data_IF_660709139116
#
_entry.id   IF_660709139116
#
_cell.length_a   1.000
_cell.length_b   1.000
_cell.length_c   1.000
_cell.angle_alpha   90.00
_cell.angle_beta   90.00
_cell.angle_gamma   90.00
#
_symmetry.space_group_name_H-M   'P 1'
#
loop_
_entity.id
_entity.type
_entity.pdbx_description
1 polymer ?
#
# COMPACT_ATOMS: atom_id res chain seq x y z
N UNK A 1 -2.81 -22.54 23.17
CA UNK A 1 -4.25 -22.71 22.70
C UNK A 1 -5.28 -22.56 23.72
N UNK A 2 -6.04 -21.63 24.00
CA UNK A 2 -7.21 -21.71 24.36
C UNK A 2 -8.36 -22.64 24.61
N UNK A 3 -9.46 -22.51 25.80
CA UNK A 3 -10.26 -23.56 25.63
C UNK A 3 -11.71 -23.16 24.51
N UNK A 4 -12.25 -23.90 24.03
CA UNK A 4 -13.40 -23.22 23.41
C UNK A 4 -14.38 -22.58 24.02
N UNK A 5 -14.97 -21.73 23.40
CA UNK A 5 -16.41 -20.97 23.81
C UNK A 5 -17.60 -21.37 23.74
N UNK A 6 -17.99 -22.76 24.41
CA UNK A 6 -18.89 -23.43 24.34
C UNK A 6 -19.55 -22.90 25.54
N UNK A 7 -19.80 -22.00 26.08
CA UNK A 7 -20.67 -22.07 27.24
C UNK A 7 -21.05 -20.71 27.72
N UNK A 8 -22.68 -20.20 27.27
CA UNK A 8 -23.29 -19.52 26.68
C UNK A 8 -25.03 -20.06 26.48
N UNK A 9 -25.54 -18.74 26.28
CA UNK A 9 -27.36 -18.62 25.89
C UNK A 9 -27.24 -19.86 24.51
N UNK A 10 -28.16 -20.75 24.64
CA UNK A 10 -28.66 -21.69 23.42
C UNK A 10 -28.14 -23.11 23.21
N UNK A 11 -26.07 -22.76 23.85
CA UNK A 11 -25.55 -24.08 23.12
C UNK A 11 -25.80 -25.14 24.07
N UNK A 12 -25.51 -26.44 22.69
CA UNK A 12 -26.04 -27.53 22.73
C UNK A 12 -25.76 -28.47 24.04
N UNK A 13 -24.68 -28.04 24.62
CA UNK A 13 -23.61 -29.05 25.90
C UNK A 13 -23.44 -27.90 26.95
N UNK A 14 -23.93 -26.86 27.22
CA UNK A 14 -23.39 -25.85 28.38
C UNK A 14 -24.27 -24.73 28.27
N UNK A 15 -25.41 -24.72 29.57
CA UNK A 15 -26.14 -23.36 29.47
C UNK A 15 -25.99 -22.72 30.29
N UNK A 16 -24.83 -23.18 31.35
CA UNK A 16 -24.58 -22.11 32.55
C UNK A 16 -23.56 -21.21 32.05
N UNK A 17 -24.57 -19.59 32.02
CA UNK A 17 -23.49 -18.38 32.19
C UNK A 17 -22.72 -18.10 32.95
N UNK A 18 -22.44 -18.48 34.09
CA UNK A 18 -21.17 -18.35 35.42
C UNK A 18 -20.58 -19.44 34.93
N UNK A 19 -20.78 -20.46 34.30
CA UNK A 19 -19.64 -21.43 33.51
C UNK A 19 -18.98 -20.74 32.58
N UNK A 20 -19.51 -20.25 31.75
CA UNK A 20 -19.41 -19.56 30.46
C UNK A 20 -17.86 -18.14 30.69
N UNK A 21 -18.86 -17.74 31.92
CA UNK A 21 -17.77 -16.11 32.32
C UNK A 21 -16.49 -17.07 33.17
N UNK A 22 -16.82 -17.95 33.73
CA UNK A 22 -15.62 -18.61 34.40
C UNK A 22 -14.26 -19.09 33.38
N UNK A 23 -15.05 -19.94 32.47
CA UNK A 23 -14.07 -20.20 30.96
C UNK A 23 -13.46 -18.59 30.59
N UNK A 24 -14.36 -17.87 30.05
CA UNK A 24 -13.62 -16.23 29.77
C UNK A 24 -12.82 -16.13 30.82
N UNK A 25 -12.75 -15.93 31.83
CA UNK A 25 -11.69 -15.77 32.60
C UNK A 25 -10.19 -16.78 32.82
N UNK A 26 -10.64 -17.85 32.41
CA UNK A 26 -9.64 -18.81 32.13
C UNK A 26 -9.04 -18.65 30.48
N UNK A 27 -9.78 -18.12 29.68
CA UNK A 27 -8.72 -18.27 28.02
C UNK A 27 -8.31 -16.93 28.30
N UNK A 28 -8.76 -15.36 29.01
CA UNK A 28 -7.83 -14.15 29.12
C UNK A 28 -6.37 -14.44 30.26
N UNK A 29 -7.06 -15.46 31.10
CA UNK A 29 -5.28 -15.91 31.72
C UNK A 29 -4.46 -16.47 30.50
N UNK A 30 -4.56 -17.21 29.91
CA UNK A 30 -4.01 -17.68 28.67
C UNK A 30 -3.02 -16.57 27.70
N UNK A 31 -4.39 -16.34 27.15
CA UNK A 31 -3.83 -14.70 26.28
C UNK A 31 -3.00 -13.58 26.57
N UNK A 32 -3.24 -13.25 28.14
CA UNK A 32 -2.67 -12.46 28.74
C UNK A 32 -1.37 -12.79 28.81
N UNK A 33 -0.86 -14.17 29.36
CA UNK A 33 0.63 -14.66 29.65
C UNK A 33 1.01 -14.71 28.69
N UNK A 34 0.40 -15.15 27.32
CA UNK A 34 1.03 -15.18 25.69
C UNK A 34 1.50 -13.74 25.43
N UNK A 35 0.37 -12.80 25.41
CA UNK A 35 0.84 -11.21 25.52
C UNK A 35 2.21 -10.80 25.58
N UNK A 36 1.85 -11.15 27.08
CA UNK A 36 3.51 -10.64 28.19
C UNK A 36 4.65 -11.42 28.36
N UNK A 37 4.70 -12.75 26.86
CA UNK A 37 5.63 -13.39 27.19
C UNK A 37 6.05 -13.62 25.67
N UNK A 38 5.76 -12.53 24.92
CA UNK A 38 5.39 -12.93 23.66
C UNK A 38 5.44 -14.13 22.61
N UNK A 39 4.38 -14.86 23.30
CA UNK A 39 4.17 -16.34 22.74
C UNK A 39 3.02 -16.50 21.70
N UNK A 40 3.25 -17.15 20.97
CA UNK A 40 1.82 -17.35 19.78
C UNK A 40 0.33 -18.60 20.14
N UNK A 41 -0.21 -17.73 20.50
CA UNK A 41 -1.73 -18.36 20.54
C UNK A 41 -2.26 -18.90 19.79
N UNK A 42 -2.68 -19.78 19.45
CA UNK A 42 -3.87 -20.20 18.43
C UNK A 42 -4.98 -19.40 19.74
N UNK A 43 -6.34 -19.22 19.27
CA UNK A 43 -7.57 -18.96 20.22
C UNK A 43 -8.59 -19.46 19.78
N UNK A 44 -9.23 -20.35 20.03
CA UNK A 44 -10.17 -21.02 20.19
C UNK A 44 -11.59 -19.96 20.25
N UNK A 45 -11.30 -19.71 22.13
CA UNK A 45 -12.37 -19.06 22.18
C UNK A 45 -12.67 -17.58 21.32
N UNK A 46 -11.75 -17.14 20.59
CA UNK A 46 -11.84 -15.98 19.91
C UNK A 46 -12.66 -16.26 18.27
N UNK A 47 -11.77 -17.24 18.08
CA UNK A 47 -12.17 -17.89 16.39
C UNK A 47 -13.56 -18.53 16.65
N UNK A 48 -14.45 -19.05 17.60
CA UNK A 48 -15.54 -19.53 17.38
C UNK A 48 -17.14 -18.25 18.05
N UNK A 49 -16.17 -17.16 18.51
CA UNK A 49 -17.34 -16.01 18.61
C UNK A 49 -17.61 -15.27 17.81
N UNK A 50 -16.35 -15.02 16.65
CA UNK A 50 -17.58 -14.38 15.30
C UNK A 50 -17.48 -15.49 13.97
N UNK A 51 -18.65 -15.26 13.15
CA UNK A 51 -19.36 -15.96 12.17
C UNK A 51 -19.42 -14.72 11.26
N UNK A 52 -18.84 -14.84 9.76
CA UNK A 52 -19.10 -14.32 8.49
C UNK A 52 -20.14 -14.50 7.99
N UNK A 53 -21.41 -13.63 8.06
CA UNK A 53 -22.66 -13.75 7.23
C UNK A 53 -22.55 -13.32 6.06
N UNK A 54 -22.83 -14.07 4.69
CA UNK A 54 -22.75 -13.93 3.77
C UNK A 54 -23.64 -13.32 2.96
N UNK A 55 -24.73 -13.44 3.87
CA UNK A 55 -26.02 -12.66 3.18
C UNK A 55 -26.05 -10.90 3.55
N UNK A 56 -25.47 -10.62 4.54
CA UNK A 56 -25.21 -9.27 4.97
C UNK A 56 -23.80 -8.75 4.89
N UNK A 57 -22.84 -9.91 4.34
CA UNK A 57 -21.36 -9.51 4.23
C UNK A 57 -20.54 -8.74 5.12
N UNK A 58 -21.46 -9.27 6.43
CA UNK A 58 -20.65 -8.63 7.73
C UNK A 58 -20.58 -10.06 9.03
N UNK A 59 -19.43 -9.41 9.62
CA UNK A 59 -18.98 -10.18 10.43
C UNK A 59 -19.63 -9.79 11.79
N UNK A 60 -20.24 -11.18 12.33
CA UNK A 60 -21.03 -11.14 13.57
C UNK A 60 -20.19 -11.74 14.74
N UNK A 61 -20.31 -10.87 16.05
CA UNK A 61 -19.69 -11.23 17.38
C UNK A 61 -20.99 -11.97 18.32
N UNK A 62 -20.73 -12.99 18.50
CA UNK A 62 -21.88 -13.59 19.43
C UNK A 62 -21.06 -13.47 21.20
N UNK A 63 -22.04 -12.42 21.91
CA UNK A 63 -21.78 -12.00 22.91
C UNK A 63 -23.00 -12.07 24.19
N UNK A 64 -23.40 -12.17 25.47
CA UNK A 64 -24.16 -11.95 26.12
C UNK A 64 -23.55 -11.58 27.74
N UNK A 65 -24.32 -10.81 28.17
CA UNK A 65 -24.12 -9.57 29.85
C UNK A 65 -24.23 -10.47 30.62
N UNK A 66 -23.26 -10.45 31.37
CA UNK A 66 -23.21 -11.00 32.54
C UNK A 66 -22.55 -10.20 34.10
N UNK A 67 -23.82 -10.46 35.25
CA UNK A 67 -23.21 -9.33 36.28
C UNK A 67 -22.22 -10.56 37.22
N UNK A 68 -21.29 -9.87 37.47
CA UNK A 68 -20.01 -10.76 38.08
C UNK A 68 -20.42 -10.20 39.98
N UNK A 69 -21.33 -8.53 40.49
CA UNK A 69 -21.21 -8.75 41.94
C UNK A 69 -21.00 -7.35 41.89
N UNK A 70 -20.13 -6.58 41.08
CA UNK A 70 -19.80 -5.47 40.99
C UNK A 70 -20.37 -4.23 39.68
N UNK A 71 -19.93 -5.27 38.40
CA UNK A 71 -20.35 -4.81 37.30
C UNK A 71 -21.15 -5.46 36.32
N UNK A 72 -21.54 -5.72 35.03
CA UNK A 72 -22.21 -6.06 34.09
C UNK A 72 -20.77 -5.90 32.47
N UNK A 73 -20.17 -7.22 32.86
CA UNK A 73 -19.57 -7.54 31.79
C UNK A 73 -20.10 -8.27 30.18
N UNK A 74 -19.76 -7.68 29.18
CA UNK A 74 -20.00 -8.56 28.12
C UNK A 74 -19.16 -9.62 27.64
N UNK A 75 -19.47 -11.10 27.60
CA UNK A 75 -18.73 -11.87 27.70
C UNK A 75 -19.19 -13.08 26.31
N UNK A 76 -17.96 -12.90 25.34
CA UNK A 76 -17.70 -13.75 24.18
C UNK A 76 -18.31 -15.55 24.31
N UNK A 77 -19.21 -15.80 23.69
CA UNK A 77 -19.50 -17.14 23.45
C UNK A 77 -19.51 -17.72 21.87
N UNK A 78 -19.45 -19.38 21.46
CA UNK A 78 -19.88 -19.52 20.55
C UNK A 78 -20.90 -18.97 19.84
N UNK A 79 -20.38 -19.05 18.33
CA UNK A 79 -21.33 -18.49 17.62
C UNK A 79 -22.56 -19.64 17.20
N UNK A 80 -23.63 -19.08 17.02
CA UNK A 80 -25.21 -20.39 17.26
C UNK A 80 -24.97 -21.12 15.63
N UNK A 81 -24.34 -20.30 14.91
CA UNK A 81 -24.20 -20.98 13.99
C UNK A 81 -23.45 -22.07 13.44
N UNK A 82 -22.32 -22.15 14.36
CA UNK A 82 -21.09 -23.22 15.19
C UNK A 82 -21.82 -24.34 16.16
N UNK A 83 -22.87 -24.05 16.95
CA UNK A 83 -23.53 -24.72 18.01
C UNK A 83 -24.08 -25.70 17.15
N UNK A 84 -23.56 -26.73 16.86
CA UNK A 84 -24.61 -27.77 15.66
C UNK A 84 -23.38 -29.64 16.20
N UNK A 85 -24.08 -30.20 16.70
CA UNK A 85 -23.39 -31.40 16.98
C UNK A 85 -22.97 -32.33 15.51
N UNK A 86 -22.51 -31.95 14.50
CA UNK A 86 -22.20 -32.97 13.20
C UNK A 86 -20.70 -32.94 13.29
N UNK A 87 -19.85 -32.56 13.96
CA UNK A 87 -18.58 -33.05 13.75
C UNK A 87 -17.86 -33.65 15.37
N UNK A 88 -18.47 -34.18 16.37
CA UNK A 88 -18.31 -34.51 17.59
C UNK A 88 -18.39 -33.55 18.90
N UNK A 89 -18.52 -32.72 18.49
CA UNK A 89 -18.69 -31.58 19.43
C UNK A 89 -19.05 -29.98 18.74
N UNK A 90 -18.47 -29.95 17.50
CA UNK A 90 -19.10 -28.29 16.46
C UNK A 90 -19.47 -28.88 15.47
N UNK A 91 -19.88 -27.87 14.49
CA UNK A 91 -19.81 -27.59 12.93
C UNK A 91 -19.00 -28.36 11.62
N UNK A 92 -19.01 -28.53 11.16
CA UNK A 92 -18.16 -29.02 10.17
C UNK A 92 -17.21 -27.70 9.78
N UNK A 93 -18.22 -26.49 9.23
CA UNK A 93 -18.05 -25.18 9.11
C UNK A 93 -16.62 -24.86 10.11
N UNK A 94 -16.95 -24.79 11.45
CA UNK A 94 -16.36 -24.66 12.87
C UNK A 94 -14.84 -25.36 12.48
N UNK A 95 -15.04 -26.91 12.34
CA UNK A 95 -13.55 -27.66 11.73
C UNK A 95 -13.04 -26.73 10.61
N UNK A 96 -13.50 -26.00 9.70
CA UNK A 96 -13.02 -25.51 8.41
C UNK A 96 -12.45 -24.26 9.18
N UNK A 97 -13.17 -23.30 9.41
CA UNK A 97 -12.59 -22.40 10.03
C UNK A 97 -11.43 -22.08 11.16
N UNK A 98 -11.30 -23.43 11.47
CA UNK A 98 -10.18 -23.82 12.72
C UNK A 98 -9.10 -24.07 11.55
N UNK A 99 -9.30 -24.53 11.35
CA UNK A 99 -8.30 -25.42 9.72
C UNK A 99 -7.81 -24.26 9.21
N UNK A 100 -8.29 -23.68 8.56
CA UNK A 100 -8.19 -21.86 7.86
C UNK A 100 -6.99 -21.31 8.86
N UNK A 101 -7.66 -21.34 10.00
CA UNK A 101 -6.41 -20.31 11.08
C UNK A 101 -5.42 -21.33 11.53
N UNK A 102 -5.50 -22.05 11.77
CA UNK A 102 -4.06 -23.09 11.75
C UNK A 102 -3.27 -22.96 10.33
N UNK A 103 -3.59 -22.75 9.54
CA UNK A 103 -2.89 -22.89 8.19
C UNK A 103 -2.13 -21.57 8.31
N UNK A 104 -3.41 -20.54 8.22
CA UNK A 104 -2.93 -19.06 8.37
C UNK A 104 -1.27 -19.20 9.58
N UNK A 105 -1.89 -19.15 10.74
CA UNK A 105 -0.73 -18.79 11.58
C UNK A 105 0.35 -19.49 11.15
N UNK A 106 0.49 -21.09 10.82
CA UNK A 106 1.66 -21.85 9.92
C UNK A 106 2.41 -20.63 9.29
N UNK A 107 1.53 -20.33 8.39
CA UNK A 107 1.95 -20.08 7.14
C UNK A 107 2.85 -18.38 7.98
N UNK A 108 2.23 -17.61 8.59
CA UNK A 108 3.05 -16.20 9.27
C UNK A 108 4.20 -17.05 9.61
N UNK A 109 4.09 -17.95 10.85
CA UNK A 109 5.30 -18.91 11.62
C UNK A 109 6.10 -19.11 10.67
N UNK A 110 6.11 -19.62 9.38
CA UNK A 110 7.25 -19.92 8.22
C UNK A 110 8.02 -19.10 7.88
N UNK A 111 7.51 -17.23 7.95
CA UNK A 111 7.98 -16.39 7.41
C UNK A 111 7.32 -16.27 6.04
N UNK A 112 6.20 -16.96 5.37
CA UNK A 112 4.98 -16.70 4.75
C UNK A 112 4.86 -14.73 4.81
N UNK A 113 5.36 -14.20 4.18
CA UNK A 113 5.18 -12.41 4.23
C UNK A 113 3.49 -12.05 3.39
N UNK A 114 2.57 -11.14 4.03
CA UNK A 114 1.43 -11.17 3.59
C UNK A 114 1.93 -9.75 2.51
N UNK A 115 1.85 -10.03 1.56
CA UNK A 115 2.02 -8.34 0.93
C UNK A 115 2.21 -8.71 -0.41
N UNK A 116 2.20 -7.55 -1.38
CA UNK A 116 3.01 -7.07 -2.65
C UNK A 116 3.98 -6.83 -2.23
N UNK A 117 5.04 -7.23 -2.45
CA UNK A 117 6.49 -6.46 -2.86
C UNK A 117 6.69 -6.18 -3.86
N UNK A 118 7.26 -4.99 -4.37
CA UNK A 118 7.16 -4.71 -5.37
C UNK A 118 8.97 -3.43 -5.69
N UNK A 119 9.26 -4.05 -6.49
CA UNK A 119 10.63 -3.75 -6.59
C UNK A 119 10.72 -2.92 -8.17
N UNK A 120 10.67 -1.58 -8.06
CA UNK A 120 10.32 -0.27 -9.12
C UNK A 120 11.87 0.06 -9.49
N UNK A 121 12.40 0.23 -10.85
CA UNK A 121 12.76 1.59 -11.74
C UNK A 121 12.13 2.27 -12.25
N UNK A 122 12.29 3.36 -12.47
CA UNK A 122 11.90 4.60 -13.29
C UNK A 122 13.38 5.65 -13.24
N UNK A 123 13.24 6.54 -14.49
CA UNK A 123 14.23 6.99 -14.46
C UNK A 123 13.13 9.04 -14.35
N UNK A 124 13.82 10.32 -13.85
CA UNK A 124 12.84 11.36 -13.53
C UNK A 124 13.64 12.62 -14.97
N UNK A 125 13.48 12.81 -15.95
CA UNK A 125 13.57 14.00 -17.39
C UNK A 125 13.86 14.78 -16.04
N UNK A 126 15.01 15.53 -16.47
CA UNK A 126 15.94 16.92 -16.05
C UNK A 126 17.03 16.17 -15.13
N UNK A 127 16.54 15.88 -13.87
CA UNK A 127 17.87 15.56 -13.15
C UNK A 127 18.54 14.01 -13.79
N UNK A 128 18.34 13.49 -14.81
CA UNK A 128 18.84 12.44 -15.54
C UNK A 128 20.36 13.13 -16.27
N UNK A 129 21.40 12.81 -15.74
CA UNK A 129 22.61 12.97 -16.47
C UNK A 129 23.19 12.22 -17.39
N UNK A 130 22.70 11.60 -18.43
CA UNK A 130 22.95 11.17 -18.92
C UNK A 130 23.30 8.76 -18.54
N UNK A 131 23.53 8.90 -17.35
CA UNK A 131 24.09 7.70 -16.55
C UNK A 131 23.33 7.53 -15.66
N UNK A 132 22.71 8.44 -14.45
CA UNK A 132 22.24 8.17 -13.63
C UNK A 132 21.38 9.76 -13.27
N UNK A 133 20.52 9.75 -11.99
CA UNK A 133 20.07 11.07 -12.02
C UNK A 133 21.07 12.04 -10.74
N UNK A 134 20.79 13.24 -10.91
CA UNK A 134 21.42 14.26 -9.81
C UNK A 134 20.89 14.09 -8.61
N UNK A 135 21.59 14.54 -7.66
CA UNK A 135 20.75 14.73 -6.13
C UNK A 135 21.26 16.13 -5.61
N UNK A 136 20.89 16.98 -6.40
CA UNK A 136 21.04 18.24 -6.34
C UNK A 136 20.39 18.68 -5.26
N UNK A 137 19.05 18.54 -5.27
CA UNK A 137 17.92 19.68 -4.46
C UNK A 137 18.70 19.10 -2.87
N UNK A 138 18.70 20.15 -2.11
CA UNK A 138 18.99 20.56 -1.15
C UNK A 138 17.86 20.67 0.07
N UNK A 139 16.56 21.28 -0.47
CA UNK A 139 15.77 21.80 0.54
C UNK A 139 14.48 20.70 0.27
N UNK A 140 15.20 19.61 0.58
CA UNK A 140 14.18 18.14 0.69
C UNK A 140 13.20 18.03 1.65
N UNK A 141 12.10 17.83 1.29
CA UNK A 141 11.25 17.24 2.31
C UNK A 141 11.32 16.28 2.98
N UNK A 142 11.18 16.64 4.23
CA UNK A 142 11.02 15.33 5.26
C UNK A 142 9.90 14.60 5.14
N UNK A 143 8.62 15.21 5.19
CA UNK A 143 7.17 14.66 4.74
C UNK A 143 6.71 14.18 3.25
N UNK A 144 6.69 13.27 2.64
CA UNK A 144 5.84 12.98 1.94
C UNK A 144 4.91 14.13 1.45
N UNK A 145 4.74 14.99 -0.26
CA UNK A 145 4.50 16.22 -0.75
C UNK A 145 2.82 15.90 -1.00
N UNK A 146 2.42 14.69 -1.46
CA UNK A 146 1.33 14.21 -1.97
C UNK A 146 -0.29 14.27 -1.16
N UNK A 147 -0.10 14.62 0.28
CA UNK A 147 -1.18 14.96 0.81
C UNK A 147 -2.31 16.65 0.24
N UNK A 148 -1.79 17.05 -0.83
CA UNK A 148 -2.71 17.85 -1.62
C UNK A 148 -3.35 17.56 -2.43
N UNK A 149 -3.98 18.58 -3.13
CA UNK A 149 -4.56 17.97 -4.53
C UNK A 149 -3.02 17.86 -5.70
N UNK A 150 -3.01 17.35 -6.65
CA UNK A 150 -4.98 16.44 -7.15
C UNK A 150 -4.62 15.14 -6.30
N UNK A 151 -3.46 14.82 -5.58
CA UNK A 151 -3.84 13.10 -4.84
C UNK A 151 -4.66 13.10 -4.09
N UNK A 152 -4.29 13.97 -3.32
CA UNK A 152 -4.46 14.42 -1.72
C UNK A 152 -4.88 12.53 -1.13
N UNK A 153 -3.70 12.53 -1.55
CA UNK A 153 -3.34 11.03 -0.70
C UNK A 153 -2.75 10.77 0.82
N UNK A 154 -3.48 10.22 1.65
CA UNK A 154 -3.76 10.31 3.06
C UNK A 154 -2.65 9.71 3.92
N UNK A 155 -1.73 9.20 3.01
CA UNK A 155 -0.49 8.83 3.76
C UNK A 155 0.20 9.71 4.59
N UNK A 156 1.05 8.90 5.66
CA UNK A 156 1.78 9.78 6.65
C UNK A 156 3.34 9.84 6.55
N UNK A 157 4.08 9.33 5.82
CA UNK A 157 5.18 9.45 5.26
C UNK A 157 6.25 10.08 5.78
N UNK A 158 7.07 10.31 6.69
CA UNK A 158 7.93 11.13 7.11
C UNK A 158 8.71 10.08 7.65
N UNK A 159 10.21 11.06 7.27
CA UNK A 159 11.46 10.81 7.67
C UNK A 159 11.98 11.58 8.60
N UNK A 160 12.97 11.57 9.70
CA UNK A 160 13.79 12.44 10.40
C UNK A 160 14.91 13.10 10.14
N UNK A 161 15.41 12.49 9.01
CA UNK A 161 16.78 12.74 8.37
C UNK A 161 16.43 12.10 7.13
N UNK A 162 16.57 12.47 5.86
CA UNK A 162 16.54 11.52 4.50
C UNK A 162 17.91 10.54 4.59
N UNK A 163 17.60 9.29 4.47
CA UNK A 163 18.11 7.97 5.13
C UNK A 163 19.72 7.86 4.14
N UNK A 164 19.77 7.97 2.70
CA UNK A 164 20.24 7.68 2.14
C UNK A 164 20.90 8.89 1.38
N UNK A 165 21.71 9.36 0.67
CA UNK A 165 22.14 10.60 0.08
C UNK A 165 22.36 10.26 -1.05
N UNK A 166 21.97 9.42 -2.00
CA UNK A 166 21.54 8.91 -3.51
C UNK A 166 19.88 8.81 -3.24
N UNK A 167 19.35 9.22 -2.60
CA UNK A 167 17.80 9.64 -2.68
C UNK A 167 17.54 11.12 -4.07
N UNK A 168 16.77 11.00 -4.35
CA UNK A 168 16.72 12.41 -5.95
C UNK A 168 15.55 12.95 -5.16
N UNK A 169 14.28 12.21 -5.00
CA UNK A 169 12.91 12.72 -4.79
C UNK A 169 11.98 11.60 -4.15
N UNK A 170 10.96 12.00 -3.54
CA UNK A 170 9.80 11.80 -3.76
C UNK A 170 9.11 10.99 -4.39
N UNK A 171 8.49 10.11 -4.44
CA UNK A 171 7.40 9.25 -5.88
C UNK A 171 5.95 8.95 -4.59
N UNK A 172 5.04 9.02 -5.55
CA UNK A 172 3.72 8.32 -4.54
C UNK A 172 3.36 7.17 -6.38
N UNK A 173 3.56 5.76 -5.53
CA UNK A 173 3.23 4.50 -6.11
C UNK A 173 2.00 4.33 -5.22
N UNK A 174 1.14 3.70 -6.76
CA UNK A 174 -0.36 3.15 -7.00
C UNK A 174 -0.24 1.50 -7.47
N UNK A 175 -0.83 1.29 -6.76
CA UNK A 175 -1.22 -0.40 -7.28
C UNK A 175 -2.52 -0.32 -7.61
N UNK A 176 -2.66 -1.23 -8.81
CA UNK A 176 -4.20 -1.34 -9.39
C UNK A 176 -4.19 -2.73 -9.50
N UNK A 177 -5.29 -3.41 -9.10
CA UNK A 177 -6.05 -4.84 -9.72
C UNK A 177 -6.74 -4.44 -10.83
N UNK A 178 -6.33 -5.22 -11.91
CA UNK A 178 -7.62 -5.02 -12.85
C UNK A 178 -7.62 -6.21 -13.97
N UNK A 179 -8.71 -6.52 -14.33
CA UNK A 179 -8.23 -8.06 -15.50
C UNK A 179 -7.61 -7.30 -16.50
N UNK A 180 -7.42 -6.17 -17.41
CA UNK A 180 -6.04 -5.74 -18.39
C UNK A 180 -6.06 -4.35 -18.01
N UNK A 181 -5.30 -3.81 -18.58
CA UNK A 181 -4.72 -2.56 -18.47
C UNK A 181 -5.52 -1.53 -18.90
N UNK A 182 -6.26 -1.39 -19.80
CA UNK A 182 -7.24 -0.24 -20.02
C UNK A 182 -8.49 -0.18 -18.88
N UNK A 183 -8.67 -1.10 -17.85
CA UNK A 183 -9.50 -1.48 -16.89
C UNK A 183 -8.78 -0.99 -15.66
N UNK A 184 -7.36 -0.78 -16.01
CA UNK A 184 -6.48 0.02 -14.39
C UNK A 184 -7.35 1.35 -14.26
N UNK A 185 -8.59 1.25 -13.78
CA UNK A 185 -8.76 3.01 -13.38
C UNK A 185 -8.60 3.32 -12.05
N UNK A 186 -8.84 4.63 -11.26
CA UNK A 186 -8.32 4.77 -10.01
C UNK A 186 -9.73 3.52 -8.51
N UNK A 187 -10.82 3.40 -9.69
CA UNK A 187 -11.25 2.40 -8.76
C UNK A 187 -10.82 1.34 -8.37
N UNK A 188 -10.18 0.63 -9.42
CA UNK A 188 -9.06 -0.40 -9.32
C UNK A 188 -7.97 -0.26 -8.17
N UNK A 189 -7.89 0.42 -7.73
CA UNK A 189 -6.02 1.17 -6.48
C UNK A 189 -6.84 0.14 -4.87
N UNK A 190 -5.81 -0.48 -5.64
CA UNK A 190 -5.71 -2.05 -4.12
C UNK A 190 -4.34 -1.26 -2.87
N UNK A 191 -4.13 -0.35 -3.20
CA UNK A 191 -3.02 0.53 -2.73
C UNK A 191 -1.76 1.76 -2.70
N UNK A 192 -1.48 2.71 -2.04
CA UNK A 192 -0.80 3.49 -2.19
C UNK A 192 0.05 3.88 -1.35
N UNK A 193 1.27 4.13 -1.63
CA UNK A 193 2.48 4.26 -0.88
C UNK A 193 3.48 5.37 -1.29
N UNK A 194 3.72 6.51 -0.41
CA UNK A 194 5.21 7.48 -0.72
C UNK A 194 6.25 6.93 -0.49
N UNK A 195 7.04 7.10 -1.57
CA UNK A 195 8.41 6.11 -1.94
C UNK A 195 9.53 6.82 -2.25
N UNK A 196 10.73 7.37 -1.90
CA UNK A 196 12.20 6.93 -2.65
C UNK A 196 12.59 6.86 -4.02
N UNK A 197 12.98 7.78 -4.78
CA UNK A 197 13.57 7.42 -6.26
C UNK A 197 14.99 7.68 -5.99
N UNK A 198 16.18 6.28 -6.46
CA UNK A 198 17.55 7.00 -6.43
C UNK A 198 17.70 7.53 -7.42
N UNK A 199 19.36 7.80 -7.57
CA UNK A 199 19.50 8.23 -8.82
C UNK A 199 20.29 7.11 -9.74
N UNK A 200 20.05 5.77 -9.54
CA UNK A 200 20.40 4.74 -9.93
C UNK A 200 18.79 4.31 -10.47
N UNK A 201 17.66 5.19 -10.02
CA UNK A 201 16.28 4.77 -10.85
C UNK A 201 15.60 3.83 -9.95
N UNK A 202 16.30 3.38 -9.06
CA UNK A 202 15.76 2.05 -7.74
C UNK A 202 14.49 3.00 -6.98
N UNK A 203 13.45 2.77 -6.76
CA UNK A 203 12.55 2.95 -6.26
C UNK A 203 12.57 2.52 -4.72
N UNK A 204 12.39 2.87 -3.54
CA UNK A 204 12.71 2.30 -2.48
C UNK A 204 11.74 3.07 -1.21
N UNK A 205 12.28 2.44 0.13
CA UNK A 205 11.01 2.73 0.85
C UNK A 205 11.74 3.92 2.01
N UNK A 206 11.08 4.45 3.00
CA UNK A 206 11.79 5.32 4.06
C UNK A 206 12.63 4.84 4.49
N UNK A 207 13.25 3.83 4.78
CA UNK A 207 14.43 3.72 5.09
C UNK A 207 15.90 3.80 4.10
N UNK A 208 15.12 3.95 3.04
CA UNK A 208 16.21 4.42 1.70
C UNK A 208 16.91 3.32 0.97
N UNK A 209 16.55 2.07 1.62
CA UNK A 209 16.98 0.79 0.81
C UNK A 209 15.66 -0.54 0.43
N UNK A 210 15.16 -0.53 1.00
CA UNK A 210 14.32 -1.64 1.27
C UNK A 210 13.49 -1.61 -0.03
N UNK A 211 12.60 -2.43 -0.68
CA UNK A 211 11.62 -2.67 -1.70
C UNK A 211 10.40 -2.17 -1.03
N UNK A 212 9.30 -1.87 -1.77
CA UNK A 212 7.98 -1.36 -1.05
C UNK A 212 7.16 -2.63 -0.86
N UNK A 213 6.85 -2.50 0.20
CA UNK A 213 6.17 -3.46 0.80
C UNK A 213 4.23 -3.35 1.16
N UNK A 214 2.90 -3.97 0.46
CA UNK A 214 1.77 -3.38 0.68
C UNK A 214 1.16 -4.49 1.24
N UNK A 215 0.73 -4.45 2.10
CA UNK A 215 -0.31 -5.56 2.94
C UNK A 215 -1.66 -5.97 2.06
N UNK A 216 -1.80 -5.99 0.84
CA UNK A 216 -3.21 -6.46 -0.16
C UNK A 216 -2.90 -7.91 -0.84
N UNK A 217 -3.53 -8.10 -1.27
CA UNK A 217 -3.68 -9.57 -2.22
C UNK A 217 -4.10 -9.06 -3.88
N UNK A 218 -4.05 -9.65 -4.89
CA UNK A 218 -3.98 -9.42 -6.34
C UNK A 218 -5.03 -10.44 -6.32
N UNK A 219 -6.18 -10.19 -7.21
CA UNK A 219 -7.36 -10.64 -7.50
C UNK A 219 -6.89 -11.62 -9.22
N UNK A 220 -6.87 -10.47 -9.74
CA UNK A 220 -6.69 -9.72 -11.45
C UNK A 220 -5.09 -10.17 -11.62
N UNK A 221 -4.36 -8.95 -12.38
CA UNK A 221 -3.53 -8.41 -12.23
C UNK A 221 -3.21 -7.34 -12.05
N UNK A 222 -1.75 -7.43 -11.50
CA UNK A 222 -1.03 -6.33 -10.87
C UNK A 222 -0.61 -4.94 -11.87
N UNK A 223 -1.13 -3.93 -12.17
CA UNK A 223 -0.50 -2.92 -12.67
C UNK A 223 0.08 -1.77 -11.41
N UNK A 224 1.25 -1.25 -12.22
CA UNK A 224 2.14 -0.33 -11.04
C UNK A 224 2.07 1.11 -11.54
N UNK A 225 1.40 2.24 -10.49
CA UNK A 225 1.58 3.73 -11.67
C UNK A 225 2.52 4.19 -10.64
N UNK A 226 3.48 4.91 -11.12
CA UNK A 226 4.22 5.58 -10.79
C UNK A 226 3.96 7.11 -10.81
N UNK A 227 3.83 8.12 -9.80
CA UNK A 227 3.35 9.57 -10.02
C UNK A 227 4.63 10.30 -9.32
N UNK A 228 4.64 11.91 -10.01
CA UNK A 228 5.53 12.48 -9.41
C UNK A 228 5.15 14.10 -9.31
N UNK A 229 5.27 14.85 -9.02
CA UNK A 229 5.16 15.96 -8.65
C UNK A 229 4.85 17.24 -9.51
N UNK A 230 6.01 17.16 -10.22
CA UNK A 230 6.28 17.53 -11.57
C UNK A 230 6.73 16.94 -12.81
N UNK A 231 6.04 15.92 -12.75
CA UNK A 231 6.63 14.69 -14.41
C UNK A 231 5.04 14.12 -14.58
N UNK A 232 4.96 13.55 -15.65
CA UNK A 232 3.90 13.10 -16.28
C UNK A 232 3.94 11.60 -15.26
N UNK A 233 2.55 11.12 -14.53
CA UNK A 233 3.23 9.87 -14.33
C UNK A 233 2.81 8.89 -15.27
N UNK A 234 2.94 7.61 -15.36
CA UNK A 234 3.24 6.23 -15.82
C UNK A 234 3.08 4.90 -15.13
N UNK A 235 2.27 4.43 -16.36
CA UNK A 235 1.84 2.68 -15.91
C UNK A 235 2.69 1.75 -16.04
N UNK A 236 2.71 1.04 -15.56
CA UNK A 236 2.72 -0.47 -16.27
C UNK A 236 2.20 -1.22 -17.81
N UNK A 237 3.18 -1.24 -18.78
CA UNK A 237 2.27 -1.49 -20.35
C UNK A 237 1.39 -2.93 -19.87
N UNK A 238 1.91 -3.61 -19.39
CA UNK A 238 1.88 -5.49 -18.95
C UNK A 238 2.00 -5.38 -17.73
N UNK A 239 1.19 -6.45 -17.51
CA UNK A 239 0.32 -6.80 -15.66
C UNK A 239 2.29 -7.33 -14.99
N UNK A 240 2.43 -6.75 -14.16
CA UNK A 240 3.67 -7.09 -13.28
C UNK A 240 3.52 -8.25 -12.76
N UNK A 241 4.36 -9.56 -12.98
CA UNK A 241 4.19 -10.48 -12.90
C UNK A 241 5.45 -11.09 -11.49
N UNK A 242 5.10 -11.89 -10.59
CA UNK A 242 5.42 -12.57 -9.78
C UNK A 242 7.34 -13.19 -9.81
N UNK A 243 8.07 -12.76 -9.15
CA UNK A 243 8.97 -13.89 -9.12
C UNK A 243 9.98 -14.37 -8.46
N UNK A 244 9.95 -15.29 -7.49
CA UNK A 244 10.32 -15.05 -6.03
C UNK A 244 10.29 -13.96 -5.29
N UNK A 245 8.80 -14.31 -4.74
CA UNK A 245 8.30 -13.64 -3.95
C UNK A 245 8.18 -11.68 -4.35
N UNK A 246 8.68 -11.27 -5.11
CA UNK A 246 8.98 -9.76 -5.78
C UNK A 246 8.51 -9.56 -7.10
N UNK A 247 7.59 -8.61 -7.27
CA UNK A 247 6.99 -8.37 -8.66
C UNK A 247 8.05 -6.84 -8.79
N UNK A 248 8.29 -7.24 -9.85
CA UNK A 248 9.58 -6.62 -10.29
C UNK A 248 9.55 -5.55 -11.60
N UNK A 249 9.44 -4.21 -11.55
CA UNK A 249 9.21 -3.46 -13.23
C UNK A 249 10.23 -2.63 -13.29
N UNK A 250 10.34 -2.11 -14.67
CA UNK A 250 11.53 -1.22 -15.35
C UNK A 250 11.05 -0.63 -16.04
N UNK A 251 10.36 0.58 -15.73
CA UNK A 251 10.23 1.73 -17.06
C UNK A 251 11.66 1.86 -17.79
N UNK A 252 12.44 2.09 -17.32
CA UNK A 252 13.74 2.60 -17.70
C UNK A 252 14.49 2.11 -19.79
N UNK A 253 13.46 0.52 -19.48
CA UNK A 253 14.26 -0.09 -20.97
C UNK A 253 13.94 0.11 -22.35
N UNK A 254 12.73 0.82 -22.06
CA UNK A 254 11.87 0.97 -23.41
C UNK A 254 10.76 1.99 -23.50
N UNK A 255 10.58 2.58 -24.21
CA UNK A 255 9.10 3.26 -24.52
C UNK A 255 7.85 2.34 -24.03
N UNK A 256 7.85 1.00 -24.85
CA UNK A 256 6.78 -0.15 -24.74
C UNK A 256 6.66 -0.40 -22.91
N UNK A 257 7.93 -0.20 -22.18
CA UNK A 257 6.93 -0.38 -20.42
C UNK A 257 5.94 0.51 -19.93
N UNK A 258 5.68 1.78 -20.20
CA UNK A 258 4.77 2.29 -19.74
C UNK A 258 3.19 1.75 -20.99
N UNK A 259 2.27 2.29 -19.92
CA UNK A 259 0.80 2.45 -20.73
C UNK A 259 0.50 3.46 -21.95
N UNK A 260 0.00 2.78 -23.23
CA UNK A 260 -0.42 4.26 -23.91
C UNK A 260 1.02 4.25 -24.78
N UNK A 261 0.59 5.38 -26.01
CA UNK A 261 1.49 5.82 -26.85
C UNK A 261 2.42 6.65 -26.54
N UNK A 262 3.77 7.00 -26.23
CA UNK A 262 4.58 8.33 -26.40
C UNK A 262 4.18 8.30 -24.23
N UNK A 263 3.97 7.34 -23.92
CA UNK A 263 4.23 8.09 -21.89
C UNK A 263 5.31 7.87 -21.30
N UNK A 264 6.23 7.78 -22.44
CA UNK A 264 7.99 8.02 -21.37
C UNK A 264 8.49 8.51 -23.00
N UNK A 265 10.09 9.00 -22.43
CA UNK A 265 10.60 9.83 -23.00
C UNK A 265 11.56 9.13 -23.41
N UNK A 266 12.51 8.92 -24.68
CA UNK A 266 13.57 8.46 -24.72
C UNK A 266 15.24 10.11 -24.50
N UNK A 267 15.65 9.50 -23.13
CA UNK A 267 16.30 10.66 -22.03
C UNK A 267 17.49 10.73 -22.67
N UNK A 268 18.03 9.78 -23.79
CA UNK A 268 19.34 9.24 -24.12
C UNK A 268 19.65 8.05 -23.40
N UNK A 269 21.50 7.72 -24.14
CA UNK A 269 21.97 5.99 -23.44
C UNK A 269 21.21 4.94 -23.54
N UNK A 270 19.97 5.21 -24.16
CA UNK A 270 19.36 3.91 -24.39
C UNK A 270 18.01 3.80 -23.07
N UNK A 271 18.10 4.94 -22.39
CA UNK A 271 16.81 4.71 -21.14
C UNK A 271 15.74 5.63 -21.35
N UNK A 272 14.70 5.32 -20.86
CA UNK A 272 13.24 5.60 -21.22
C UNK A 272 12.78 6.38 -19.60
N UNK A 273 12.15 7.63 -19.23
CA UNK A 273 11.93 8.51 -17.96
C UNK A 273 10.99 8.76 -18.34
N UNK A 274 10.19 9.32 -17.31
CA UNK A 274 8.88 10.34 -17.34
C UNK A 274 8.98 12.00 -17.84
N UNK A 275 8.00 12.11 -18.15
CA UNK A 275 8.36 13.54 -18.91
C UNK A 275 8.55 14.55 -17.57
N UNK A 276 9.54 15.57 -17.49
CA UNK A 276 9.21 16.67 -16.86
C UNK A 276 8.52 18.09 -17.69
N UNK A 277 7.59 18.61 -16.48
CA UNK A 277 6.85 19.62 -17.10
C UNK A 277 5.40 19.69 -16.77
N UNK A 278 5.29 18.72 -16.09
CA UNK A 278 3.46 18.67 -15.51
C UNK A 278 3.20 19.15 -14.49
N UNK A 279 3.62 20.61 -14.19
CA UNK A 279 3.83 21.06 -12.94
C UNK A 279 2.75 21.55 -11.97
N UNK A 280 1.22 21.91 -12.77
CA UNK A 280 0.22 21.51 -11.98
C UNK A 280 -0.25 20.08 -11.83
N UNK A 281 0.50 19.23 -12.21
CA UNK A 281 -0.18 17.47 -11.88
C UNK A 281 -1.39 17.07 -12.35
N UNK A 282 -2.22 17.94 -13.94
CA UNK A 282 -3.25 17.74 -14.35
C UNK A 282 -3.04 16.49 -15.27
N UNK A 283 -1.99 16.28 -15.71
CA UNK A 283 -1.72 14.99 -16.52
C UNK A 283 -1.11 15.79 -18.13
N UNK A 284 -1.12 16.78 -18.09
CA UNK A 284 -1.09 17.49 -19.57
C UNK A 284 -0.17 18.51 -19.46
N UNK A 285 0.95 18.72 -19.98
CA UNK A 285 2.06 19.64 -20.06
C UNK A 285 1.89 20.32 -21.11
N UNK A 286 1.12 21.58 -20.63
CA UNK A 286 0.83 22.78 -21.70
C UNK A 286 1.02 24.40 -20.79
N UNK A 287 0.74 25.53 -21.53
CA UNK A 287 0.65 26.65 -21.08
C UNK A 287 0.33 27.04 -19.82
N UNK A 288 -0.43 26.31 -19.20
CA UNK A 288 -0.75 26.54 -17.69
C UNK A 288 0.24 26.14 -16.45
N UNK A 289 1.11 24.72 -16.73
CA UNK A 289 2.40 24.92 -16.13
C UNK A 289 3.21 26.04 -15.94
N UNK A 290 2.95 26.44 -17.11
CA UNK A 290 4.06 27.99 -17.03
C UNK A 290 3.70 28.90 -16.64
N UNK A 291 2.26 29.03 -16.29
CA UNK A 291 1.37 30.37 -16.80
C UNK A 291 1.13 30.61 -15.10
N UNK A 292 0.61 29.37 -14.76
CA UNK A 292 0.23 29.62 -13.21
C UNK A 292 1.42 29.05 -12.31
N UNK A 293 2.37 28.07 -12.43
CA UNK A 293 3.15 27.46 -11.71
C UNK A 293 4.56 28.51 -11.44
N UNK A 294 5.26 28.08 -13.07
CA UNK A 294 6.95 28.52 -13.40
C UNK A 294 6.57 30.21 -13.03
N UNK A 295 6.02 30.87 -13.73
CA UNK A 295 6.07 32.26 -13.57
C UNK A 295 6.02 32.75 -12.08
N UNK A 296 5.35 31.94 -11.33
CA UNK A 296 5.13 32.55 -10.02
C UNK A 296 6.33 32.36 -8.90
N UNK A 297 6.95 31.06 -9.52
CA UNK A 297 8.19 30.66 -8.92
C UNK A 297 9.31 31.27 -9.40
N UNK A 298 9.73 31.19 -10.39
CA UNK A 298 10.78 31.59 -10.97
C UNK A 298 11.61 32.86 -10.70
N UNK A 299 13.20 32.39 -10.51
CA UNK A 299 14.13 32.77 -9.93
C UNK A 299 14.29 32.52 -8.36
N UNK A 300 12.61 31.40 -7.30
CA UNK A 300 12.88 31.27 -6.50
C UNK A 300 14.08 30.18 -6.09
N UNK A 301 14.27 29.29 -5.03
CA UNK A 301 15.34 28.34 -4.42
C UNK A 301 14.27 27.47 -3.32
N UNK A 302 14.42 26.10 -3.59
CA UNK A 302 13.87 25.14 -2.68
C UNK A 302 13.28 24.33 -3.04
N UNK A 303 12.46 23.20 -2.48
CA UNK A 303 11.82 22.48 -3.22
C UNK A 303 10.41 22.97 -3.90
N UNK A 304 10.16 22.98 -5.21
CA UNK A 304 9.16 23.69 -6.05
C UNK A 304 8.60 23.12 -7.02
N UNK A 305 7.51 23.25 -7.31
CA UNK A 305 6.83 22.73 -8.57
C UNK A 305 7.24 22.69 -9.84
N UNK A 306 7.64 23.77 -9.88
CA UNK A 306 8.40 24.29 -11.25
C UNK A 306 9.92 24.00 -11.32
N UNK A 307 10.55 23.35 -10.70
CA UNK A 307 12.05 23.10 -10.46
C UNK A 307 11.93 21.49 -11.10
N UNK A 308 11.99 21.48 -12.21
CA UNK A 308 11.39 20.03 -13.17
C UNK A 308 12.89 19.57 -13.59
N UNK A 309 14.56 20.11 -13.01
CA UNK A 309 15.78 19.40 -13.16
C UNK A 309 16.03 18.95 -11.71
N UNK A 310 15.05 19.32 -10.46
CA UNK A 310 15.44 19.19 -9.21
C UNK A 310 16.78 19.43 -9.17
N UNK A 311 17.47 20.64 -8.82
CA UNK A 311 18.13 21.37 -8.59
C UNK A 311 17.90 22.37 -7.35
N UNK A 312 17.03 22.43 -7.01
CA UNK A 312 16.64 23.36 -5.95
C UNK A 312 16.50 24.45 -6.23
N UNK A 313 16.30 25.22 -7.29
CA UNK A 313 15.88 26.33 -8.26
C UNK A 313 14.79 26.16 -9.51
N UNK A 314 14.23 27.01 -9.31
CA UNK A 314 12.58 27.31 -10.65
C UNK A 314 13.74 28.43 -11.50
N UNK A 315 14.37 27.80 -12.63
CA UNK A 315 14.81 28.84 -13.27
C UNK A 315 14.59 28.67 -14.80
N UNK A 316 14.99 29.54 -15.78
CA UNK A 316 14.93 29.67 -17.20
C UNK A 316 15.52 28.11 -17.85
N UNK A 317 16.29 27.03 -17.14
CA UNK A 317 16.59 25.73 -17.55
C UNK A 317 15.77 24.75 -17.53
N UNK A 318 14.44 24.93 -16.61
CA UNK A 318 13.23 23.88 -15.96
C UNK A 318 12.87 24.45 -17.63
N UNK A 319 12.39 25.80 -18.00
CA UNK A 319 11.34 26.44 -18.64
C UNK A 319 12.10 25.41 -20.21
N UNK A 320 13.58 25.88 -20.27
CA UNK A 320 14.05 25.95 -21.62
C UNK A 320 14.34 25.08 -22.06
N UNK A 321 14.78 23.98 -21.22
CA UNK A 321 15.51 22.89 -21.78
C UNK A 321 14.75 21.49 -21.52
N UNK A 322 13.40 21.23 -20.58
CA UNK A 322 12.55 20.67 -20.20
C UNK A 322 10.86 20.96 -20.43
N UNK A 323 10.73 21.87 -20.02
CA UNK A 323 9.11 22.10 -20.16
C UNK A 323 8.55 21.95 -22.10
N UNK A 324 9.38 23.10 -22.35
CA UNK A 324 9.10 23.64 -23.98
C UNK A 324 9.49 22.48 -25.02
N UNK A 325 9.96 21.35 -24.54
CA UNK A 325 10.32 20.11 -25.85
C UNK A 325 9.11 19.55 -25.60
N UNK A 326 8.44 19.59 -23.97
CA UNK A 326 7.25 18.56 -23.54
C UNK A 326 5.84 18.81 -24.16
N UNK A 327 5.91 20.14 -23.76
CA UNK A 327 4.45 20.55 -24.64
C UNK A 327 3.83 20.14 -25.35
N UNK A 328 2.44 20.04 -24.97
CA UNK A 328 1.38 19.12 -25.59
C UNK A 328 1.57 17.45 -25.62
N UNK A 329 2.40 17.44 -24.41
CA UNK A 329 2.62 15.64 -23.97
C UNK A 329 1.42 15.21 -22.61
N UNK A 330 0.39 14.19 -22.78
CA UNK A 330 -0.60 13.92 -21.81
C UNK A 330 -0.07 12.39 -21.31
N UNK A 331 -0.64 12.32 -20.01
CA UNK A 331 -0.65 11.31 -19.05
C UNK A 331 -1.31 9.82 -20.02
N UNK A 332 -1.29 8.87 -20.30
CA UNK A 332 -1.94 7.98 -20.55
C UNK A 332 -2.47 6.85 -19.62
N UNK A 333 -2.33 7.34 -18.18
CA UNK A 333 -2.90 5.96 -17.34
C UNK A 333 -4.72 6.68 -17.63
N UNK A 334 -4.87 5.27 -17.13
CA UNK A 334 -6.66 5.07 -17.70
C UNK A 334 -6.81 5.83 -16.22
N UNK A 335 -8.62 6.85 -16.26
CA UNK A 335 -9.24 7.31 -15.65
C UNK A 335 -10.73 6.77 -15.51
#
# INVERSE_FOLDING_TARGET
MTGNAQTGPGNHYNKSLTQGYNRYLRNEQISNYCIANNRVLFDFADIECWWYNPISEEWELSTYEYWNGSDTITVPYEHPQYNLNQAGHTSYENCENKGKAVWWMMAKLAGWEEGIRVNLKVFLEGPFNGTDMNTDLTDFPLSQPYNTPPWNYTGIESVVSIPNPDVVDWLLIELRDAPDAPSATPATIIAQQAAFVLKDGFVVGMDGSSSLEFNNFIIHQLFVIVRHQNHLGVMSANPVVESGGIYSYDFTSGSAQAYGTGALKDIGGGNFGSYGGDTNADGTINSEDKEIIWINEAGLSGYLQSDMDLNGHADNLDKNDIWIYNVGKTEQIPE
#
